data_IF_080439428049
#
_entry.id   IF_080439428049
#
_cell.length_a   1.000
_cell.length_b   1.000
_cell.length_c   1.000
_cell.angle_alpha   90.00
_cell.angle_beta   90.00
_cell.angle_gamma   90.00
#
_symmetry.space_group_name_H-M   'P 1'
#
loop_
_entity.id
_entity.type
_entity.pdbx_description
1 polymer ?
#
# COMPACT_ATOMS: atom_id res chain seq x y z
N UNK A 1 -15.78 9.13 -29.02
CA UNK A 1 -14.91 9.71 -28.64
C UNK A 1 -15.22 10.40 -26.92
N UNK A 2 -14.51 9.24 -26.19
CA UNK A 2 -14.89 9.65 -24.82
C UNK A 2 -13.46 10.79 -24.33
N UNK A 3 -13.64 11.89 -24.42
CA UNK A 3 -12.62 12.97 -24.09
C UNK A 3 -12.70 13.20 -22.41
N UNK A 4 -11.86 12.14 -21.74
CA UNK A 4 -11.74 12.57 -20.60
C UNK A 4 -11.25 11.43 -19.35
N UNK A 5 -12.02 10.04 -20.13
CA UNK A 5 -12.56 8.94 -19.47
C UNK A 5 -11.84 8.01 -19.16
N UNK A 6 -10.54 7.80 -17.94
CA UNK A 6 -9.57 7.00 -17.89
C UNK A 6 -10.00 5.42 -17.18
N UNK A 7 -11.02 5.32 -16.63
CA UNK A 7 -11.67 3.79 -16.22
C UNK A 7 -13.07 3.75 -16.98
N UNK A 8 -13.30 2.51 -17.92
CA UNK A 8 -14.86 2.80 -18.18
C UNK A 8 -15.00 1.39 -17.36
N UNK A 9 -16.54 1.80 -17.04
CA UNK A 9 -17.27 0.76 -15.74
C UNK A 9 -18.26 0.11 -16.30
N UNK A 10 -18.77 1.04 -17.98
CA UNK A 10 -19.52 0.51 -18.77
C UNK A 10 -20.06 -1.13 -18.58
N UNK A 11 -19.18 -2.23 -19.08
CA UNK A 11 -19.12 -3.69 -18.62
C UNK A 11 -19.63 -4.00 -17.59
N UNK A 12 -18.63 -3.60 -16.61
CA UNK A 12 -18.80 -3.94 -14.72
C UNK A 12 -20.38 -3.28 -14.44
N UNK A 13 -21.13 -2.04 -14.45
CA UNK A 13 -22.53 -2.10 -14.49
C UNK A 13 -23.38 -3.23 -14.66
N UNK A 14 -22.92 -3.75 -16.35
CA UNK A 14 -23.85 -4.91 -16.72
C UNK A 14 -23.83 -6.55 -15.77
N UNK A 15 -22.39 -6.53 -15.49
CA UNK A 15 -22.21 -7.83 -14.49
C UNK A 15 -22.63 -7.41 -13.13
N UNK A 16 -22.38 -6.28 -12.55
CA UNK A 16 -23.11 -6.20 -11.27
C UNK A 16 -24.89 -6.33 -11.65
N UNK A 17 -25.28 -5.84 -12.35
CA UNK A 17 -27.06 -6.45 -13.02
C UNK A 17 -27.16 -8.13 -12.64
N UNK A 18 -26.71 -7.77 -13.33
CA UNK A 18 -26.38 -9.64 -14.12
C UNK A 18 -26.30 -10.32 -12.42
N UNK A 19 -25.52 -9.97 -11.44
CA UNK A 19 -25.46 -10.22 -9.90
C UNK A 19 -26.26 -10.29 -9.36
N UNK A 20 -27.61 -8.93 -9.12
CA UNK A 20 -28.29 -9.06 -8.53
C UNK A 20 -29.67 -9.65 -9.01
N UNK A 21 -29.37 -10.10 -10.21
CA UNK A 21 -30.70 -10.65 -10.50
C UNK A 21 -30.44 -12.13 -10.46
N UNK A 22 -29.37 -13.03 -10.41
CA UNK A 22 -29.02 -13.72 -9.85
C UNK A 22 -29.32 -14.39 -8.54
N UNK A 23 -29.19 -13.45 -7.62
CA UNK A 23 -28.97 -13.03 -6.10
C UNK A 23 -30.61 -13.51 -6.18
N UNK A 24 -31.47 -12.59 -6.75
CA UNK A 24 -32.88 -12.41 -7.18
C UNK A 24 -33.18 -13.96 -7.01
N UNK A 25 -33.27 -14.51 -7.70
CA UNK A 25 -33.69 -15.91 -8.36
C UNK A 25 -33.20 -16.65 -7.39
N UNK A 26 -32.30 -16.80 -6.76
CA UNK A 26 -31.65 -17.62 -5.51
C UNK A 26 -32.69 -17.38 -4.45
N UNK A 27 -32.66 -16.45 -4.31
CA UNK A 27 -33.65 -16.15 -2.69
C UNK A 27 -35.46 -16.69 -2.67
N UNK A 28 -35.68 -16.26 -4.50
CA UNK A 28 -36.60 -16.56 -4.40
C UNK A 28 -37.02 -18.04 -4.26
N UNK A 29 -36.02 -19.05 -5.02
CA UNK A 29 -36.14 -19.87 -5.22
C UNK A 29 -36.06 -21.01 -3.93
N UNK A 30 -35.29 -20.11 -3.01
CA UNK A 30 -34.77 -20.70 -2.21
C UNK A 30 -36.06 -20.83 -0.62
N UNK A 31 -36.93 -19.36 -0.87
CA UNK A 31 -38.06 -19.46 -0.24
C UNK A 31 -39.38 -20.25 -1.25
N UNK A 32 -39.39 -20.80 -1.76
CA UNK A 32 -40.53 -21.77 -2.24
C UNK A 32 -40.03 -22.83 -2.36
N UNK A 33 -38.92 -23.49 -2.61
CA UNK A 33 -38.31 -24.54 -2.02
C UNK A 33 -38.72 -25.05 -1.04
N UNK A 34 -38.02 -23.63 0.23
CA UNK A 34 -38.34 -24.37 1.35
C UNK A 34 -39.98 -24.46 1.95
N UNK A 35 -40.51 -23.64 1.87
CA UNK A 35 -41.93 -23.47 2.25
C UNK A 35 -43.09 -24.32 1.77
N UNK A 36 -43.02 -24.60 0.20
CA UNK A 36 -43.98 -25.13 -0.16
C UNK A 36 -43.70 -26.40 -0.79
N UNK A 37 -42.67 -26.79 -0.55
CA UNK A 37 -41.97 -28.71 -0.39
C UNK A 37 -42.00 -29.33 0.88
N UNK A 38 -42.68 -30.27 1.16
CA UNK A 38 -41.96 -30.42 2.86
C UNK A 38 -40.92 -32.38 2.25
N UNK A 39 -40.38 -32.01 2.06
CA UNK A 39 -39.29 -32.62 1.72
C UNK A 39 -37.79 -32.70 2.77
N UNK A 40 -37.22 -33.35 3.69
CA UNK A 40 -36.24 -33.16 3.92
C UNK A 40 -34.84 -33.32 3.59
N UNK A 41 -35.09 -33.49 2.55
CA UNK A 41 -33.79 -33.61 1.59
C UNK A 41 -33.70 -32.18 0.76
N UNK A 42 -34.92 -31.02 0.51
CA UNK A 42 -35.40 -30.20 0.23
C UNK A 42 -34.45 -29.10 0.90
N UNK A 43 -34.63 -29.27 2.38
CA UNK A 43 -34.39 -28.32 2.97
C UNK A 43 -32.52 -27.95 3.20
N UNK A 44 -31.95 -30.07 3.38
CA UNK A 44 -30.61 -29.51 3.21
C UNK A 44 -29.87 -28.77 2.00
N UNK A 45 -30.80 -29.07 0.52
CA UNK A 45 -30.73 -28.37 -0.42
C UNK A 45 -30.34 -26.35 -0.84
N UNK A 46 -31.86 -26.02 0.40
CA UNK A 46 -31.73 -24.68 0.76
C UNK A 46 -30.76 -24.33 1.45
N UNK A 47 -30.35 -24.71 2.58
CA UNK A 47 -29.22 -24.53 3.40
C UNK A 47 -27.88 -24.89 3.09
N UNK A 48 -27.13 -25.94 2.53
CA UNK A 48 -26.09 -26.09 1.63
C UNK A 48 -26.09 -25.51 0.20
N UNK A 49 -26.77 -26.50 -0.62
CA UNK A 49 -26.24 -26.69 -1.95
C UNK A 49 -26.68 -25.69 -2.62
N UNK A 50 -27.46 -24.78 -2.45
CA UNK A 50 -27.95 -23.63 -3.12
C UNK A 50 -27.15 -22.65 -2.83
N UNK A 51 -26.87 -21.92 -1.32
CA UNK A 51 -25.92 -21.14 -0.89
C UNK A 51 -24.28 -21.56 -1.42
N UNK A 52 -23.76 -22.83 -1.96
CA UNK A 52 -22.70 -23.27 -1.72
C UNK A 52 -22.50 -23.19 -3.96
N UNK A 53 -23.82 -22.91 -4.65
CA UNK A 53 -23.52 -22.36 -6.15
C UNK A 53 -24.00 -20.97 -6.05
N UNK A 54 -24.27 -20.10 -5.10
CA UNK A 54 -24.69 -19.16 -5.03
C UNK A 54 -23.30 -18.76 -4.82
N UNK A 55 -22.72 -19.32 -3.62
CA UNK A 55 -21.06 -18.83 -3.56
C UNK A 55 -20.20 -18.85 -5.01
N UNK A 56 -20.23 -19.77 -5.19
CA UNK A 56 -18.96 -20.13 -5.98
C UNK A 56 -19.64 -19.02 -7.40
N UNK A 57 -21.20 -18.70 -7.85
CA UNK A 57 -21.00 -17.88 -9.00
C UNK A 57 -21.20 -16.24 -8.41
N UNK A 58 -21.50 -16.61 -7.16
CA UNK A 58 -21.00 -14.82 -6.82
C UNK A 58 -19.50 -14.15 -7.21
N UNK A 59 -18.93 -15.64 -6.85
CA UNK A 59 -17.09 -15.41 -6.84
C UNK A 59 -16.90 -15.08 -8.46
N UNK A 60 -17.34 -15.73 -9.36
CA UNK A 60 -17.15 -15.60 -10.49
C UNK A 60 -17.50 -14.58 -11.07
N UNK A 61 -18.83 -14.07 -10.72
CA UNK A 61 -18.96 -12.38 -10.80
C UNK A 61 -18.07 -11.55 -10.41
N UNK A 62 -17.61 -11.73 -8.94
CA UNK A 62 -17.02 -10.46 -8.33
C UNK A 62 -15.56 -10.93 -9.59
N UNK A 63 -15.38 -11.50 -9.88
CA UNK A 63 -14.16 -11.89 -10.79
C UNK A 63 -14.02 -11.21 -11.52
N UNK A 64 -15.06 -11.45 -12.67
CA UNK A 64 -15.65 -10.89 -13.88
C UNK A 64 -15.83 -9.27 -13.53
N UNK A 65 -16.82 -9.06 -13.04
CA UNK A 65 -16.92 -7.49 -12.20
C UNK A 65 -15.64 -6.49 -12.15
N UNK A 66 -14.82 -7.54 -11.98
CA UNK A 66 -13.33 -6.34 -11.84
C UNK A 66 -12.37 -6.32 -12.93
N UNK A 67 -12.73 -7.36 -13.80
CA UNK A 67 -11.97 -8.14 -15.07
C UNK A 67 -12.86 -7.16 -16.17
N UNK A 68 -14.03 -6.55 -15.83
CA UNK A 68 -14.86 -5.89 -16.75
C UNK A 68 -14.36 -4.19 -16.21
N UNK A 69 -13.38 -4.11 -15.62
CA UNK A 69 -12.96 -2.82 -15.83
C UNK A 69 -12.15 -2.68 -16.70
N UNK A 70 -12.39 -1.75 -17.84
CA UNK A 70 -11.37 -1.33 -18.63
C UNK A 70 -10.89 -0.11 -18.71
N UNK A 71 -9.01 -0.15 -18.76
CA UNK A 71 -8.63 1.25 -18.92
C UNK A 71 -8.43 1.31 -20.34
N UNK A 72 -8.73 2.87 -20.35
CA UNK A 72 -8.68 3.42 -21.90
C UNK A 72 -7.07 3.82 -22.03
N UNK A 73 -6.34 3.70 -22.92
CA UNK A 73 -5.00 3.48 -23.09
C UNK A 73 -5.18 5.34 -23.61
N UNK A 74 -4.11 5.80 -23.31
CA UNK A 74 -4.02 7.22 -23.60
C UNK A 74 -2.80 8.01 -23.19
N UNK A 75 -2.19 8.96 -23.71
CA UNK A 75 -0.94 9.52 -22.87
C UNK A 75 -1.35 10.37 -21.56
N UNK A 76 -0.14 10.65 -20.96
CA UNK A 76 -0.20 11.41 -19.79
C UNK A 76 0.32 12.54 -19.91
N UNK A 77 0.01 13.49 -19.39
CA UNK A 77 1.02 14.86 -19.01
C UNK A 77 1.75 14.98 -17.81
N UNK A 78 2.66 14.38 -18.04
CA UNK A 78 3.77 14.41 -17.08
C UNK A 78 4.59 15.72 -16.60
N UNK A 79 4.35 15.98 -15.07
CA UNK A 79 4.94 17.01 -14.24
C UNK A 79 5.52 16.43 -13.47
N UNK A 80 7.07 16.91 -13.19
CA UNK A 80 7.47 16.68 -12.18
C UNK A 80 7.74 17.56 -11.14
N UNK A 81 7.24 17.32 -9.60
CA UNK A 81 7.40 18.35 -8.25
C UNK A 81 7.96 17.87 -7.66
N UNK A 82 8.54 18.70 -6.52
CA UNK A 82 8.41 18.45 -5.26
C UNK A 82 8.19 18.81 -4.62
N UNK A 83 7.48 17.69 -3.52
CA UNK A 83 6.69 17.80 -2.36
C UNK A 83 7.56 17.56 -1.28
N UNK A 84 6.92 17.97 0.13
CA UNK A 84 7.11 17.47 1.25
C UNK A 84 6.61 16.17 1.62
N UNK A 85 7.30 15.41 2.78
CA UNK A 85 6.50 14.43 3.02
C UNK A 85 4.98 14.33 3.61
N UNK A 86 4.75 15.38 4.48
CA UNK A 86 3.31 15.46 5.07
C UNK A 86 2.71 15.51 3.42
N UNK A 87 3.38 16.25 2.59
CA UNK A 87 2.53 16.52 0.92
C UNK A 87 2.33 15.26 -0.09
N UNK A 88 3.11 14.69 0.45
CA UNK A 88 3.43 13.11 -0.14
C UNK A 88 2.36 11.97 0.64
N UNK A 89 2.32 12.14 1.96
CA UNK A 89 1.44 11.52 2.16
C UNK A 89 -0.09 11.65 1.84
N UNK A 90 -0.44 13.09 2.09
CA UNK A 90 -1.70 13.38 1.70
C UNK A 90 -2.06 12.77 0.17
N UNK A 91 -1.16 12.36 -0.76
CA UNK A 91 -1.02 12.50 -2.05
C UNK A 91 -1.24 10.96 -2.03
N UNK A 92 -0.61 10.36 -1.40
CA UNK A 92 -0.87 8.79 -1.46
C UNK A 92 -1.88 8.34 -0.89
N UNK A 93 -2.79 9.10 0.30
CA UNK A 93 -3.91 8.54 0.76
C UNK A 93 -5.15 8.80 -0.50
N UNK A 94 -5.03 10.23 -0.88
CA UNK A 94 -6.51 10.36 -2.42
C UNK A 94 -5.76 9.53 -3.15
N UNK A 95 -5.21 8.97 -3.51
CA UNK A 95 -4.46 8.10 -4.75
C UNK A 95 -5.16 6.55 -4.25
N UNK A 96 -4.47 6.06 -2.81
CA UNK A 96 -5.30 5.29 -2.37
C UNK A 96 -6.48 5.07 -2.25
N UNK A 97 -7.30 6.38 -1.74
CA UNK A 97 -8.75 6.15 -1.93
C UNK A 97 -9.53 6.22 -3.72
N UNK A 98 -8.62 6.82 -4.52
CA UNK A 98 -9.20 6.33 -5.63
C UNK A 98 -8.79 5.71 -6.65
N UNK A 99 -7.99 4.68 -6.48
CA UNK A 99 -6.99 3.52 -7.19
C UNK A 99 -6.90 2.68 -6.34
N UNK A 100 -7.21 2.46 -4.96
CA UNK A 100 -6.67 1.23 -4.10
C UNK A 100 -7.09 -0.19 -4.59
N UNK A 101 -8.99 0.46 -4.74
CA UNK A 101 -9.82 -0.91 -5.09
C UNK A 101 -9.48 -1.75 -6.74
N UNK A 102 -8.65 -1.31 -7.38
CA UNK A 102 -8.00 -1.54 -8.80
C UNK A 102 -6.94 -2.49 -8.33
N UNK A 103 -5.87 -2.58 -7.22
CA UNK A 103 -4.55 -3.04 -6.84
C UNK A 103 -5.00 -3.92 -5.95
N UNK A 104 -3.99 -5.01 -5.79
CA UNK A 104 -4.22 -5.84 -4.57
C UNK A 104 -3.39 -5.76 -3.34
N UNK A 105 -3.97 -5.20 -2.11
CA UNK A 105 -3.39 -5.17 -0.94
C UNK A 105 -3.38 -6.19 -0.14
N UNK A 106 -2.03 -6.37 0.40
CA UNK A 106 -1.72 -7.18 1.26
C UNK A 106 -2.37 -7.67 2.25
N UNK A 107 -3.90 -6.49 2.63
CA UNK A 107 -4.92 -7.07 3.90
C UNK A 107 -6.17 -7.94 3.20
N UNK A 108 -5.95 -7.76 1.64
CA UNK A 108 -7.38 -8.37 1.26
C UNK A 108 -7.28 -9.99 1.59
N UNK A 109 -6.38 -10.51 1.87
CA UNK A 109 -6.07 -11.75 2.42
C UNK A 109 -6.28 -12.10 3.79
N UNK A 110 -6.16 -11.26 4.73
CA UNK A 110 -7.10 -11.42 6.10
C UNK A 110 -8.66 -11.20 5.74
N UNK A 111 -9.00 -10.22 4.96
CA UNK A 111 -10.65 -9.66 4.72
C UNK A 111 -11.11 -11.13 4.21
N UNK A 112 -10.57 -11.52 3.00
CA UNK A 112 -11.04 -13.19 2.43
C UNK A 112 -11.52 -13.96 3.80
N UNK A 113 -10.03 -14.02 4.46
CA UNK A 113 -10.43 -15.32 5.60
C UNK A 113 -11.32 -15.00 6.60
N UNK A 114 -11.65 -13.54 7.01
CA UNK A 114 -12.77 -13.19 7.86
C UNK A 114 -13.89 -13.58 7.40
N UNK A 115 -14.36 -12.76 6.41
CA UNK A 115 -15.55 -13.40 5.54
C UNK A 115 -16.04 -14.60 5.42
N UNK A 116 -14.76 -15.89 5.24
CA UNK A 116 -15.30 -16.81 4.94
C UNK A 116 -15.58 -17.76 6.30
N UNK A 117 -15.00 -17.10 7.50
CA UNK A 117 -15.74 -17.67 9.10
C UNK A 117 -17.05 -16.63 8.98
N UNK A 118 -17.29 -15.65 8.54
CA UNK A 118 -18.41 -15.35 8.93
C UNK A 118 -19.60 -16.03 7.76
N UNK A 119 -19.40 -15.85 6.79
CA UNK A 119 -20.57 -17.01 5.69
C UNK A 119 -20.35 -18.50 6.86
N UNK A 120 -18.95 -19.42 6.67
CA UNK A 120 -19.58 -20.18 7.53
C UNK A 120 -20.20 -20.28 8.76
N UNK A 121 -20.32 -19.53 9.53
CA UNK A 121 -21.48 -19.04 10.82
C UNK A 121 -22.41 -18.76 10.40
N UNK A 122 -22.42 -18.02 9.93
CA UNK A 122 -23.92 -17.31 9.35
C UNK A 122 -24.86 -18.90 9.20
N UNK A 123 -24.12 -19.94 8.20
CA UNK A 123 -24.54 -21.26 7.63
C UNK A 123 -24.88 -22.24 8.15
N UNK A 124 -24.14 -21.93 9.46
CA UNK A 124 -23.73 -23.32 10.11
C UNK A 124 -25.34 -22.69 11.33
N UNK A 125 -25.43 -21.64 11.55
CA UNK A 125 -26.75 -20.84 12.08
C UNK A 125 -27.80 -21.16 11.90
N UNK A 126 -28.16 -21.35 10.37
CA UNK A 126 -29.17 -21.05 10.10
C UNK A 126 -30.01 -22.32 10.12
N UNK A 127 -28.89 -23.55 9.84
CA UNK A 127 -29.34 -24.87 9.78
C UNK A 127 -29.47 -25.21 10.99
N UNK A 128 -28.68 -25.12 12.08
CA UNK A 128 -29.61 -25.31 13.34
C UNK A 128 -31.01 -24.50 14.15
N UNK A 129 -31.30 -23.46 13.72
CA UNK A 129 -32.20 -23.11 13.14
C UNK A 129 -33.70 -23.69 12.81
N UNK A 130 -33.08 -24.39 11.52
CA UNK A 130 -34.04 -24.95 10.86
C UNK A 130 -33.99 -26.04 11.19
N UNK A 131 -33.05 -26.71 11.52
CA UNK A 131 -33.41 -28.21 11.80
C UNK A 131 -33.96 -28.34 13.68
N UNK A 132 -33.84 -27.40 14.14
CA UNK A 132 -33.95 -27.14 15.78
C UNK A 132 -35.92 -26.95 15.89
N UNK A 133 -36.01 -26.21 14.37
CA UNK A 133 -37.18 -25.78 14.99
C UNK A 133 -37.98 -24.74 15.92
N UNK A 134 -36.48 -23.96 16.16
CA UNK A 134 -36.81 -22.88 16.43
C UNK A 134 -37.55 -21.66 16.03
N UNK A 135 -38.60 -21.42 16.74
CA UNK A 135 -39.74 -20.02 16.58
C UNK A 135 -39.85 -18.94 17.37
N UNK A 136 -39.47 -18.16 16.46
CA UNK A 136 -38.74 -16.48 16.83
C UNK A 136 -40.40 -15.78 16.63
N UNK A 137 -40.89 -15.85 15.87
CA UNK A 137 -42.28 -14.79 15.31
C UNK A 137 -43.10 -15.68 14.66
N UNK A 138 -42.65 -16.41 13.47
CA UNK A 138 -43.80 -17.40 12.63
C UNK A 138 -43.16 -17.78 11.47
N UNK A 139 -43.14 -19.55 11.42
CA UNK A 139 -42.48 -20.39 10.84
C UNK A 139 -42.00 -20.05 9.47
N UNK A 140 -43.38 -19.12 8.83
CA UNK A 140 -43.27 -18.63 7.78
C UNK A 140 -41.79 -17.54 7.43
N UNK A 141 -42.51 -16.26 8.45
CA UNK A 141 -41.31 -15.33 8.54
C UNK A 141 -39.64 -15.67 8.51
N UNK A 142 -40.12 -16.58 9.79
CA UNK A 142 -38.43 -16.74 10.28
C UNK A 142 -37.77 -17.65 9.09
N UNK A 143 -38.53 -17.92 8.47
CA UNK A 143 -38.28 -19.14 7.22
C UNK A 143 -37.70 -18.16 6.48
N UNK A 144 -38.04 -16.87 5.87
CA UNK A 144 -37.99 -16.43 4.67
C UNK A 144 -36.98 -15.39 5.00
N UNK A 145 -36.88 -15.12 6.21
CA UNK A 145 -35.52 -13.78 7.06
C UNK A 145 -34.52 -14.45 7.09
N UNK A 146 -34.41 -15.94 7.55
CA UNK A 146 -33.10 -15.96 7.56
C UNK A 146 -32.82 -17.06 6.05
N UNK A 147 -33.45 -17.56 5.04
CA UNK A 147 -33.46 -17.64 3.57
C UNK A 147 -32.09 -16.44 3.28
N UNK A 148 -33.01 -15.15 3.65
CA UNK A 148 -32.63 -13.96 2.69
C UNK A 148 -31.26 -13.51 3.57
N UNK A 149 -30.80 -13.49 5.06
CA UNK A 149 -29.76 -13.24 5.30
C UNK A 149 -28.70 -14.38 4.74
N UNK A 150 -28.94 -15.59 5.10
CA UNK A 150 -27.51 -16.26 4.43
C UNK A 150 -27.71 -16.11 2.77
N UNK A 151 -28.38 -15.86 2.15
CA UNK A 151 -27.98 -15.87 0.69
C UNK A 151 -27.73 -14.50 0.28
N UNK A 152 -27.94 -13.51 0.59
CA UNK A 152 -27.27 -12.07 1.15
C UNK A 152 -26.04 -12.03 1.55
N UNK A 153 -25.84 -12.53 2.84
CA UNK A 153 -24.35 -12.71 3.43
C UNK A 153 -23.60 -13.36 2.46
N UNK A 154 -23.81 -14.64 2.16
CA UNK A 154 -23.18 -15.60 1.35
C UNK A 154 -22.65 -15.19 0.13
N UNK A 155 -23.54 -14.53 -0.74
CA UNK A 155 -23.38 -13.93 -1.79
C UNK A 155 -22.58 -12.33 -2.27
N UNK A 156 -22.85 -11.57 -1.16
CA UNK A 156 -22.11 -10.40 -0.76
C UNK A 156 -20.37 -10.59 -0.71
N UNK A 157 -20.28 -11.47 0.70
CA UNK A 157 -18.78 -11.88 0.55
C UNK A 157 -18.51 -13.05 -0.49
N UNK A 158 -18.71 -13.72 -0.76
CA UNK A 158 -18.18 -14.48 -2.14
C UNK A 158 -17.91 -13.36 -3.01
N UNK A 159 -18.75 -12.21 -3.48
CA UNK A 159 -18.41 -11.16 -4.76
C UNK A 159 -17.28 -10.36 -4.50
N UNK A 160 -17.66 -9.97 -2.90
CA UNK A 160 -15.97 -9.57 -2.34
C UNK A 160 -15.00 -9.99 -2.32
N UNK A 161 -14.54 -11.26 -2.32
CA UNK A 161 -13.86 -12.42 -2.41
C UNK A 161 -13.30 -12.62 -3.58
N UNK A 162 -13.87 -12.59 -4.17
CA UNK A 162 -14.60 -12.66 -6.16
C UNK A 162 -13.34 -11.66 -6.86
N UNK A 163 -13.75 -10.26 -6.45
CA UNK A 163 -13.30 -8.87 -6.64
C UNK A 163 -11.81 -8.86 -6.02
N UNK A 164 -11.41 -9.31 -4.99
CA UNK A 164 -10.49 -8.92 -4.56
C UNK A 164 -9.04 -10.11 -5.43
N UNK A 165 -9.61 -11.15 -5.26
CA UNK A 165 -9.18 -11.74 -6.36
C UNK A 165 -8.04 -11.42 -7.55
N UNK A 166 -8.37 -10.65 -8.58
CA UNK A 166 -7.84 -10.76 -9.88
C UNK A 166 -7.30 -9.00 -9.25
N UNK A 167 -5.71 -9.49 -9.97
CA UNK A 167 -4.69 -8.02 -10.03
C UNK A 167 -5.06 -7.45 -11.06
N UNK A 168 -5.36 -6.33 -11.71
CA UNK A 168 -5.35 -5.66 -13.37
C UNK A 168 -4.06 -4.79 -13.12
N UNK A 169 -3.32 -5.71 -14.25
CA UNK A 169 -1.91 -5.41 -14.38
C UNK A 169 -1.63 -4.12 -14.87
N UNK A 170 -0.98 -3.27 -13.63
CA UNK A 170 -0.85 -2.16 -13.88
C UNK A 170 0.86 -1.62 -13.61
N UNK A 171 1.49 -2.58 -13.65
CA UNK A 171 3.13 -2.30 -13.56
C UNK A 171 3.57 -0.94 -14.66
N UNK A 172 2.92 -0.65 -15.33
CA UNK A 172 3.24 0.01 -16.02
C UNK A 172 2.68 1.59 -15.84
N UNK A 173 1.76 1.83 -14.69
CA UNK A 173 0.93 3.30 -14.71
C UNK A 173 1.47 3.64 -13.29
N UNK A 174 1.38 2.83 -12.58
CA UNK A 174 0.89 3.02 -11.09
C UNK A 174 1.81 1.97 -10.31
N UNK A 175 2.91 2.74 -9.77
CA UNK A 175 3.73 1.96 -8.79
C UNK A 175 3.51 2.38 -7.47
N UNK A 176 3.44 1.23 -6.76
CA UNK A 176 3.82 1.13 -5.02
C UNK A 176 4.05 2.75 -4.63
N UNK A 177 3.35 3.29 -3.79
CA UNK A 177 4.14 4.02 -2.91
C UNK A 177 5.01 3.54 -2.31
N UNK A 178 5.98 4.73 -2.28
CA UNK A 178 7.24 4.24 -1.43
C UNK A 178 7.36 4.14 -0.13
N UNK A 179 7.59 2.92 0.19
CA UNK A 179 6.92 2.54 1.95
C UNK A 179 8.55 1.77 2.67
N UNK A 180 8.57 1.66 4.08
CA UNK A 180 9.80 0.65 4.40
C UNK A 180 10.45 1.68 5.37
N UNK A 181 11.91 1.27 5.75
CA UNK A 181 12.68 1.65 6.97
C UNK A 181 13.27 3.04 5.94
N UNK A 182 14.11 3.19 5.11
CA UNK A 182 14.32 4.22 4.13
C UNK A 182 13.57 5.26 3.92
N UNK A 183 12.23 5.27 3.84
CA UNK A 183 11.69 5.83 3.80
C UNK A 183 11.12 6.82 5.39
N UNK A 184 11.27 6.08 6.37
CA UNK A 184 10.94 6.45 7.74
C UNK A 184 12.01 7.11 8.18
N UNK A 185 13.65 6.99 7.76
CA UNK A 185 14.32 7.48 7.96
C UNK A 185 14.82 8.96 7.52
N UNK A 186 14.44 8.44 6.17
CA UNK A 186 14.73 9.91 5.11
C UNK A 186 13.54 11.05 5.77
N UNK A 187 12.18 10.42 6.38
CA UNK A 187 11.23 11.70 6.40
C UNK A 187 12.00 11.79 7.65
N UNK A 188 12.95 11.71 8.63
CA UNK A 188 13.21 12.27 9.92
C UNK A 188 14.49 13.52 9.42
N UNK A 189 14.76 13.69 8.27
CA UNK A 189 15.66 14.33 7.54
C UNK A 189 15.22 15.76 7.60
N UNK A 190 13.61 15.43 7.45
CA UNK A 190 12.74 17.20 7.39
C UNK A 190 12.68 17.57 8.34
N UNK A 191 12.98 18.85 8.84
CA UNK A 191 13.65 19.63 9.54
C UNK A 191 14.81 19.38 10.16
N UNK A 192 15.71 18.80 9.56
CA UNK A 192 17.28 19.02 10.25
C UNK A 192 18.10 20.35 9.23
N UNK A 193 18.58 21.16 10.30
CA UNK A 193 19.02 22.40 9.96
C UNK A 193 20.12 21.91 8.73
N UNK A 194 20.45 22.63 7.77
CA UNK A 194 21.63 22.81 7.04
C UNK A 194 21.30 21.36 5.72
N UNK A 195 19.83 20.34 5.67
CA UNK A 195 19.34 19.88 5.10
C UNK A 195 18.02 20.00 4.50
N UNK A 196 17.73 19.87 2.91
CA UNK A 196 16.10 20.19 2.44
C UNK A 196 15.92 18.39 1.87
N UNK A 197 14.78 17.84 2.90
CA UNK A 197 14.26 16.85 2.30
C UNK A 197 13.01 16.92 1.95
N UNK A 198 12.79 15.72 1.22
CA UNK A 198 11.65 15.71 0.10
C UNK A 198 11.57 14.78 -0.30
N UNK A 199 10.32 14.70 -1.37
CA UNK A 199 9.55 13.60 -2.75
C UNK A 199 9.68 14.50 -4.00
N UNK A 200 10.43 14.38 -5.22
CA UNK A 200 10.49 14.37 -6.37
C UNK A 200 9.52 13.38 -6.68
N UNK A 201 8.41 13.93 -7.04
CA UNK A 201 7.06 12.99 -7.71
C UNK A 201 7.17 13.35 -8.75
N UNK A 202 6.83 12.44 -9.85
CA UNK A 202 6.14 12.51 -11.46
C UNK A 202 4.68 12.39 -11.20
N UNK A 203 4.18 13.26 -11.09
CA UNK A 203 2.32 13.12 -11.71
C UNK A 203 2.38 13.37 -13.03
N UNK A 204 1.33 12.33 -13.54
CA UNK A 204 0.51 11.92 -14.63
C UNK A 204 -0.85 13.04 -14.52
N UNK A 205 -0.93 13.94 -15.00
CA UNK A 205 -2.57 14.22 -15.20
C UNK A 205 -3.50 13.83 -16.72
N UNK A 206 -4.38 13.74 -16.69
CA UNK A 206 -5.10 12.65 -17.89
C UNK A 206 -6.66 13.42 -17.97
N UNK A 207 -7.50 13.91 -18.53
CA UNK A 207 -8.95 14.07 -17.86
C UNK A 207 -9.28 14.30 -17.04
N UNK A 208 -8.63 15.62 -16.25
CA UNK A 208 -8.90 15.62 -14.90
C UNK A 208 -8.24 14.81 -13.81
N UNK A 209 -8.11 13.59 -13.94
CA UNK A 209 -7.64 12.53 -12.70
C UNK A 209 -6.27 13.06 -12.90
N UNK A 210 -5.47 12.97 -11.54
CA UNK A 210 -4.10 13.05 -11.14
C UNK A 210 -3.63 11.28 -10.66
N UNK A 211 -2.68 10.74 -10.90
CA UNK A 211 -1.71 9.10 -10.66
C UNK A 211 -0.26 10.25 -10.15
N UNK A 212 0.41 9.17 -9.19
CA UNK A 212 1.35 9.49 -9.07
C UNK A 212 2.43 8.07 -9.83
N UNK A 213 2.82 8.68 -10.92
CA UNK A 213 3.79 7.28 -11.65
C UNK A 213 4.79 7.21 -11.55
N UNK A 214 5.99 8.13 -10.69
CA UNK A 214 7.42 8.12 -9.86
C UNK A 214 7.37 8.59 -8.77
N UNK A 215 8.01 8.25 -7.34
CA UNK A 215 7.95 8.84 -6.55
C UNK A 215 9.18 8.57 -6.22
N UNK A 216 10.42 9.64 -5.71
CA UNK A 216 11.62 9.23 -5.28
C UNK A 216 11.78 10.13 -4.38
N UNK A 217 12.62 9.62 -3.12
CA UNK A 217 12.84 10.49 -1.90
C UNK A 217 14.34 11.01 -2.30
N UNK A 218 14.41 12.58 -2.53
CA UNK A 218 15.68 13.25 -2.64
C UNK A 218 15.79 14.09 -0.93
N UNK A 219 17.44 13.98 -0.86
CA UNK A 219 17.88 15.19 0.24
C UNK A 219 19.03 15.77 -0.51
N UNK A 220 18.70 16.97 -0.20
CA UNK A 220 20.19 18.09 -0.16
C UNK A 220 20.75 18.86 0.21
N UNK A 221 22.07 19.35 0.57
CA UNK A 221 22.19 20.19 1.79
C UNK A 221 21.62 21.98 1.12
N UNK A 222 20.95 22.26 2.44
CA UNK A 222 20.46 23.52 1.96
C UNK A 222 21.41 24.85 1.40
N UNK A 223 21.21 25.66 0.66
CA UNK A 223 21.54 26.72 0.26
C UNK A 223 22.83 26.45 -1.08
N UNK A 224 23.24 25.24 -1.36
CA UNK A 224 24.17 24.45 -2.07
C UNK A 224 23.61 23.76 -3.50
N UNK A 225 23.85 23.92 -4.64
CA UNK A 225 23.22 23.04 -5.62
C UNK A 225 22.88 21.79 -5.17
N UNK A 226 21.89 21.49 -6.30
CA UNK A 226 21.80 19.73 -6.52
C UNK A 226 22.29 18.45 -6.75
N UNK A 227 23.61 19.31 -6.58
CA UNK A 227 24.42 18.39 -7.18
C UNK A 227 25.52 17.96 -5.39
N UNK A 228 24.94 18.63 -4.76
CA UNK A 228 25.07 18.16 -2.90
C UNK A 228 23.68 17.22 -2.81
N UNK A 229 24.18 16.07 -2.28
CA UNK A 229 23.14 14.90 -2.11
C UNK A 229 23.11 14.43 -0.83
N UNK A 230 22.21 14.22 0.01
CA UNK A 230 22.67 13.15 1.18
C UNK A 230 20.93 11.61 0.86
N UNK A 231 21.86 10.64 1.01
CA UNK A 231 20.67 9.96 0.42
C UNK A 231 21.04 8.87 2.15
N UNK A 232 20.14 8.36 2.38
CA UNK A 232 19.95 7.61 3.68
C UNK A 232 20.06 6.16 2.75
N UNK A 233 20.55 5.11 3.34
CA UNK A 233 20.52 3.79 3.13
C UNK A 233 20.48 2.82 4.62
N UNK A 234 19.95 1.76 4.51
CA UNK A 234 19.26 1.35 5.85
C UNK A 234 20.00 -0.37 5.79
N UNK A 235 21.20 -1.02 6.36
CA UNK A 235 21.32 -2.16 6.31
C UNK A 235 20.60 -2.93 7.05
N UNK A 236 20.04 -4.22 7.20
CA UNK A 236 19.02 -5.07 8.61
C UNK A 236 20.09 -6.05 8.13
N UNK A 237 21.05 -6.26 9.35
CA UNK A 237 22.09 -6.85 10.22
C UNK A 237 21.20 -7.14 11.44
N UNK A 238 20.16 -8.03 11.72
CA UNK A 238 19.16 -8.53 12.51
C UNK A 238 18.82 -6.98 13.31
N UNK A 239 18.88 -5.77 13.14
CA UNK A 239 17.90 -4.55 13.09
C UNK A 239 18.26 -3.77 12.11
N UNK A 240 17.13 -2.42 11.88
CA UNK A 240 17.29 -1.30 11.00
C UNK A 240 18.83 -0.25 11.27
N UNK A 241 19.47 -0.45 10.71
CA UNK A 241 20.71 0.41 10.85
C UNK A 241 20.95 1.10 9.93
N UNK A 242 20.58 2.79 10.00
CA UNK A 242 20.30 3.40 8.74
C UNK A 242 22.07 4.31 8.98
N UNK A 243 22.28 4.53 8.06
CA UNK A 243 23.71 5.71 7.59
C UNK A 243 23.14 6.19 6.63
N UNK A 244 23.82 7.53 6.37
CA UNK A 244 23.94 8.93 5.46
C UNK A 244 25.06 8.55 4.68
N UNK A 245 24.58 8.39 2.96
CA UNK A 245 25.49 8.71 1.90
C UNK A 245 25.63 10.01 1.17
N UNK A 246 26.19 11.39 1.73
CA UNK A 246 26.70 12.17 1.13
C UNK A 246 27.05 12.03 0.15
N UNK A 247 26.49 13.21 -0.96
CA UNK A 247 27.62 13.10 -2.81
C UNK A 247 27.62 14.54 -2.82
N UNK A 248 29.18 15.15 -3.45
CA UNK A 248 29.81 16.09 -3.98
C UNK A 248 29.91 15.95 -5.24
N UNK A 249 29.26 16.26 -6.53
CA UNK A 249 29.76 16.09 -7.66
C UNK A 249 30.73 17.41 -8.01
N UNK A 250 32.24 17.39 -8.18
CA UNK A 250 32.67 17.77 -8.71
C UNK A 250 33.23 18.65 -7.38
N UNK A 251 33.69 17.94 -6.24
CA UNK A 251 33.95 18.12 -4.63
C UNK A 251 35.36 18.15 -4.64
N UNK A 252 35.89 18.63 -3.94
CA UNK A 252 37.54 18.96 -3.33
C UNK A 252 37.82 17.42 -3.07
N UNK A 253 39.23 17.23 -3.73
CA UNK A 253 39.57 15.64 -3.82
C UNK A 253 39.64 15.33 -2.55
N UNK A 254 39.23 13.76 -2.05
CA UNK A 254 39.09 12.97 -0.56
C UNK A 254 39.92 12.09 -0.79
N UNK A 255 40.89 11.55 -0.18
CA UNK A 255 41.90 10.57 0.53
C UNK A 255 40.73 9.47 1.05
N UNK A 256 41.13 8.07 0.85
CA UNK A 256 40.43 7.03 1.23
C UNK A 256 40.70 7.21 2.67
N UNK A 257 39.67 7.46 3.67
CA UNK A 257 39.95 7.66 5.45
C UNK A 257 38.74 7.38 5.72
N UNK A 258 39.02 7.21 7.16
CA UNK A 258 38.02 6.96 7.96
C UNK A 258 38.77 7.53 9.25
N UNK A 259 37.91 8.55 9.71
CA UNK A 259 37.61 9.69 10.80
C UNK A 259 36.23 8.78 11.70
N UNK A 260 36.57 9.17 13.03
CA UNK A 260 36.08 9.06 14.22
C UNK A 260 35.26 10.43 14.96
N UNK A 261 34.73 11.12 14.68
CA UNK A 261 34.00 11.91 15.55
C UNK A 261 33.33 12.02 16.81
N UNK A 262 33.45 12.47 17.77
CA UNK A 262 32.22 12.19 19.18
C UNK A 262 31.57 13.53 18.60
N UNK A 263 30.50 13.45 18.59
CA UNK A 263 29.51 14.46 18.47
C UNK A 263 28.46 13.88 19.52
N UNK A 264 27.34 14.90 20.12
CA UNK A 264 26.38 14.84 21.53
C UNK A 264 25.60 13.81 21.05
N UNK A 265 25.89 12.71 21.08
CA UNK A 265 25.24 11.32 20.34
C UNK A 265 25.28 10.40 21.54
N UNK A 266 24.72 9.15 21.78
CA UNK A 266 24.76 8.04 22.37
C UNK A 266 26.15 7.19 21.85
N UNK A 267 26.51 6.81 20.08
CA UNK A 267 27.25 6.74 20.18
C UNK A 267 28.28 7.33 19.05
N UNK A 268 29.47 7.50 19.20
CA UNK A 268 30.63 8.11 18.38
C UNK A 268 30.43 8.02 16.59
N UNK A 269 30.58 8.54 15.48
CA UNK A 269 30.30 8.91 14.54
C UNK A 269 31.17 8.25 13.48
N UNK A 270 31.36 7.16 12.61
CA UNK A 270 32.37 7.03 11.59
C UNK A 270 32.31 8.12 10.80
N UNK A 271 33.12 8.84 9.91
CA UNK A 271 32.93 9.26 8.39
C UNK A 271 33.97 8.67 7.73
N UNK A 272 33.54 8.06 6.73
CA UNK A 272 34.36 7.11 5.60
C UNK A 272 34.66 8.05 4.33
N UNK A 273 35.60 8.17 4.01
CA UNK A 273 35.49 9.37 2.81
C UNK A 273 36.08 8.66 1.65
N UNK A 274 35.57 9.01 0.53
CA UNK A 274 35.76 8.21 -0.64
C UNK A 274 35.34 8.49 -1.81
N UNK A 275 37.01 8.97 -2.97
CA UNK A 275 36.04 9.46 -4.44
C UNK A 275 36.28 8.45 -5.32
N UNK A 276 35.00 8.73 -6.30
CA UNK A 276 34.84 8.05 -7.05
C UNK A 276 34.51 8.92 -8.41
N UNK A 277 35.82 9.20 -9.41
CA UNK A 277 35.65 9.56 -10.71
C UNK A 277 36.17 11.31 -10.32
N UNK A 278 34.74 12.54 -10.08
CA UNK A 278 34.67 13.58 -10.08
C UNK A 278 33.73 13.71 -8.61
N UNK A 279 33.52 12.92 -8.12
CA UNK A 279 32.16 12.65 -6.80
C UNK A 279 33.25 12.22 -5.44
N UNK A 280 33.22 13.11 -4.89
CA UNK A 280 33.47 12.46 -3.51
C UNK A 280 32.11 12.33 -2.90
N UNK A 281 32.24 10.61 -2.66
CA UNK A 281 31.39 10.49 -1.18
C UNK A 281 32.01 10.10 1.03
N UNK A 282 31.03 10.91 1.23
CA UNK A 282 31.12 10.90 2.73
C UNK A 282 30.12 10.08 2.98
N UNK A 283 30.31 8.95 3.72
CA UNK A 283 29.57 7.94 4.15
C UNK A 283 29.59 8.52 5.93
N UNK A 284 28.90 8.60 6.03
CA UNK A 284 28.25 9.00 7.68
C UNK A 284 27.53 8.20 8.38
N UNK A 285 28.19 7.08 9.91
CA UNK A 285 27.01 5.95 10.39
C UNK A 285 27.61 6.44 11.56
N UNK A 286 26.83 5.30 12.93
CA UNK A 286 27.46 5.28 13.88
C UNK A 286 28.48 4.17 14.51
N UNK A 287 29.41 4.27 15.25
CA UNK A 287 30.48 3.58 15.46
C UNK A 287 29.70 2.56 16.49
N UNK A 288 29.00 1.90 15.88
CA UNK A 288 28.61 0.86 17.00
C UNK A 288 29.28 -0.52 17.63
N UNK A 289 29.70 -0.75 18.74
CA UNK A 289 30.68 -1.52 19.64
C UNK A 289 30.19 -3.18 19.31
N UNK A 290 30.56 -3.56 18.61
CA UNK A 290 30.66 -4.91 17.89
C UNK A 290 30.77 -6.10 18.64
N UNK A 291 30.41 -5.99 19.55
CA UNK A 291 30.43 -6.51 20.83
C UNK A 291 29.18 -5.87 21.95
N UNK A 292 27.68 -6.60 22.02
CA UNK A 292 26.32 -5.94 22.80
C UNK A 292 25.80 -7.28 23.08
N UNK A 293 25.25 -7.35 24.30
CA UNK A 293 23.98 -8.01 24.33
C UNK A 293 22.68 -7.56 24.13
N UNK A 294 22.85 -6.56 24.02
CA UNK A 294 21.62 -5.34 23.85
C UNK A 294 21.36 -4.88 21.89
N UNK A 295 20.32 -5.16 21.12
CA UNK A 295 20.52 -4.69 20.07
C UNK A 295 20.75 -3.02 20.27
N UNK A 296 21.47 -2.84 19.50
CA UNK A 296 21.74 -1.02 19.34
C UNK A 296 20.79 -0.32 19.00
N UNK A 297 20.20 0.91 19.52
CA UNK A 297 19.14 1.39 19.33
C UNK A 297 19.62 2.86 19.42
N UNK A 298 19.43 3.41 18.05
CA UNK A 298 19.37 4.49 17.68
C UNK A 298 18.55 5.71 17.96
N UNK A 299 18.60 6.86 18.35
CA UNK A 299 17.32 7.24 18.45
C UNK A 299 17.13 8.82 17.34
N UNK A 300 16.00 8.89 16.99
CA UNK A 300 15.54 10.05 16.13
C UNK A 300 16.37 11.55 16.06
N UNK A 301 16.54 11.66 17.62
CA UNK A 301 17.62 12.99 17.69
C UNK A 301 18.79 12.57 17.58
N UNK A 302 19.48 11.12 17.72
CA UNK A 302 20.88 11.09 17.40
C UNK A 302 21.12 10.86 15.97
N UNK A 303 19.67 10.39 14.52
CA UNK A 303 20.29 10.42 14.12
C UNK A 303 19.92 11.83 13.07
N UNK A 304 19.24 12.70 13.53
CA UNK A 304 19.26 14.04 13.05
C UNK A 304 20.13 14.77 13.48
N UNK A 305 21.05 14.69 14.41
CA UNK A 305 22.18 15.05 14.75
C UNK A 305 23.29 14.79 13.54
N UNK A 306 23.64 13.19 13.38
CA UNK A 306 24.11 12.99 12.47
C UNK A 306 24.22 13.36 11.04
N UNK A 307 22.67 13.86 10.92
CA UNK A 307 22.06 14.10 9.40
C UNK A 307 22.82 16.02 9.41
N UNK A 308 22.81 16.06 10.45
CA UNK A 308 23.27 17.96 10.75
C UNK A 308 24.67 17.95 10.75
N UNK A 309 25.03 16.72 10.85
CA UNK A 309 26.84 16.98 11.15
C UNK A 309 27.37 16.87 9.64
N UNK A 310 26.57 15.29 8.84
CA UNK A 310 26.89 15.44 7.54
C UNK A 310 27.09 16.21 6.67
N UNK A 311 25.87 17.16 6.55
CA UNK A 311 25.63 18.28 6.02
C UNK A 311 26.81 19.47 5.95
N UNK A 312 27.36 19.58 7.33
CA UNK A 312 28.25 20.74 7.37
C UNK A 312 29.33 20.11 6.58
N UNK A 313 29.88 18.85 6.74
CA UNK A 313 31.01 18.38 5.75
C UNK A 313 31.10 18.39 5.07
N UNK A 314 30.01 18.17 4.19
CA UNK A 314 29.84 18.42 2.75
C UNK A 314 29.53 19.84 2.21
N UNK A 315 29.16 20.90 2.94
CA UNK A 315 29.72 21.89 2.84
C UNK A 315 30.85 22.17 2.75
N UNK A 316 31.73 22.33 3.77
CA UNK A 316 33.23 22.38 3.76
C UNK A 316 33.74 21.96 2.79
N UNK A 317 33.69 20.82 2.11
CA UNK A 317 33.98 19.85 0.81
C UNK A 317 33.55 20.78 -0.02
N UNK A 318 32.20 21.40 -0.59
CA UNK A 318 31.87 22.02 -1.69
C UNK A 318 32.38 23.30 -1.09
N UNK A 319 32.64 24.38 -0.53
CA UNK A 319 33.04 25.34 -0.62
C UNK A 319 34.53 25.53 -0.40
N UNK A 320 35.61 24.16 -0.40
CA UNK A 320 36.83 24.08 -0.94
C UNK A 320 36.96 23.97 -2.18
N UNK A 321 36.17 23.28 -2.97
CA UNK A 321 36.62 22.99 -4.51
C UNK A 321 35.99 24.09 -5.52
N UNK A 322 35.50 25.47 -4.58
CA UNK A 322 34.95 26.68 -5.29
C UNK A 322 36.08 27.53 -5.14
N UNK A 323 37.31 27.45 -4.12
CA UNK A 323 38.02 27.99 -3.58
C UNK A 323 39.21 27.57 -4.64
N UNK A 324 39.80 26.51 -5.32
CA UNK A 324 40.57 26.54 -6.07
C UNK A 324 39.98 26.79 -8.02
#
# INVERSE_FOLDING_TARGET
>A
MSEGKIIDYSRQVNVNRAYAIIVLIFIVGGIILFNYFENPLLHVIVDIALPGVLFVTSLILGFGSKKAIDYIPGEWEKRKTWVSFSEYEELVDNYEEAYGDLFAHSADSMICLCLLLFVSTTTVLTLLFHTNGLLLINPLIDSILLIVFLYVINSVSAFVIGFRIPTIDSDEFFKPPVTGDTYKFASQLEGVTGIRAGMSIELGVRGGTQTILEAEVKSYVQGLPDSVQVKVQVSHSGFAYPYLVGTVYKGFPVETTSESHRIKTKYPVALEYSMDEEVAVIVARFDLPKKSNVVPNISTSDFRKLAAFIAIKLKDNYDASVQE
#
